data_IF_055078420611
#
_entry.id   IF_055078420611
#
_cell.length_a   1.000
_cell.length_b   1.000
_cell.length_c   1.000
_cell.angle_alpha   90.00
_cell.angle_beta   90.00
_cell.angle_gamma   90.00
#
_symmetry.space_group_name_H-M   'P 1'
#
loop_
_entity.id
_entity.type
_entity.pdbx_description
1 polymer ?
#
# COMPACT_ATOMS: atom_id res chain seq x y z
N UNK A 1 10.70 1.05 -10.36
CA UNK A 1 9.47 1.59 -11.16
C UNK A 1 8.39 1.22 -12.00
N UNK A 2 7.89 0.15 -12.20
CA UNK A 2 6.83 -0.45 -13.42
C UNK A 2 5.54 -1.19 -11.80
N UNK A 3 5.48 -0.88 -11.06
CA UNK A 3 4.99 -1.36 -10.06
C UNK A 3 4.42 -0.33 -8.99
N UNK A 4 4.49 1.17 -8.65
CA UNK A 4 4.38 2.08 -7.73
C UNK A 4 3.15 2.46 -8.95
N UNK A 5 3.75 2.49 -10.00
CA UNK A 5 2.47 2.91 -11.30
C UNK A 5 1.03 2.55 -11.27
N UNK A 6 0.96 0.67 -10.90
CA UNK A 6 -0.32 0.10 -10.89
C UNK A 6 -1.50 0.32 -9.36
N UNK A 7 -0.44 0.33 -8.32
CA UNK A 7 -1.38 1.07 -6.86
C UNK A 7 -1.80 2.14 -7.01
N UNK A 8 -1.08 3.22 -7.36
CA UNK A 8 -1.69 4.42 -8.03
C UNK A 8 -3.31 4.50 -8.24
N UNK A 9 -3.56 3.74 -9.57
CA UNK A 9 -4.29 3.74 -10.29
C UNK A 9 -5.45 2.92 -9.66
N UNK A 10 -5.59 2.19 -8.92
CA UNK A 10 -6.37 1.45 -7.98
C UNK A 10 -6.78 2.09 -6.68
N UNK A 11 -5.94 2.96 -6.22
CA UNK A 11 -6.75 4.02 -5.23
C UNK A 11 -7.74 5.01 -5.63
N UNK A 12 -7.69 5.53 -7.04
CA UNK A 12 -7.83 6.44 -7.45
C UNK A 12 -9.37 5.99 -8.04
N UNK A 13 -9.64 4.99 -8.52
CA UNK A 13 -10.52 4.23 -9.25
C UNK A 13 -11.80 3.80 -7.56
N UNK A 14 -11.38 3.62 -6.42
CA UNK A 14 -11.71 2.87 -5.26
C UNK A 14 -12.27 3.55 -4.67
N UNK A 15 -11.41 4.98 -4.51
CA UNK A 15 -11.51 6.24 -3.59
C UNK A 15 -11.29 4.99 -2.02
N UNK A 16 -10.58 4.22 -1.74
CA UNK A 16 -11.10 3.52 -0.45
C UNK A 16 -9.28 2.81 -0.45
N UNK A 17 -8.81 3.27 -0.13
CA UNK A 17 -7.33 2.78 0.17
C UNK A 17 -7.56 1.72 1.21
N UNK A 18 -8.24 1.20 2.25
CA UNK A 18 -8.11 0.56 3.25
C UNK A 18 -8.81 -0.91 2.91
N UNK A 19 -10.15 -0.83 1.50
CA UNK A 19 -10.13 -1.62 0.59
C UNK A 19 -8.72 -2.37 -0.10
N UNK A 20 -8.25 -1.67 -0.77
CA UNK A 20 -7.30 -2.22 -1.33
C UNK A 20 -5.99 -2.77 -0.37
N UNK A 21 -5.51 -1.85 0.59
CA UNK A 21 -4.90 -2.84 1.57
C UNK A 21 -5.18 -4.21 2.12
N UNK A 22 -6.84 -3.99 2.46
CA UNK A 22 -7.13 -5.46 2.75
C UNK A 22 -7.43 -6.73 1.35
N UNK A 23 -7.42 -6.25 0.74
CA UNK A 23 -7.47 -7.19 -0.63
C UNK A 23 -5.66 -7.54 -0.88
N UNK A 24 -4.90 -6.44 -0.54
CA UNK A 24 -3.91 -6.85 -0.67
C UNK A 24 -3.02 -7.80 0.22
N UNK A 25 -3.54 -7.28 1.28
CA UNK A 25 -3.48 -8.07 2.67
C UNK A 25 -3.76 -9.80 2.71
N UNK A 26 -5.24 -10.01 2.13
CA UNK A 26 -5.79 -11.46 2.20
C UNK A 26 -5.00 -12.49 0.96
N UNK A 27 -5.29 -11.61 0.25
CA UNK A 27 -4.20 -12.50 -1.05
C UNK A 27 -2.50 -12.54 -0.88
N UNK A 28 -1.94 -11.26 -0.05
CA UNK A 28 -0.66 -12.03 0.76
C UNK A 28 -0.78 -13.32 1.49
N UNK A 29 -1.63 -13.35 1.80
CA UNK A 29 -1.85 -14.30 3.22
C UNK A 29 -2.14 -15.87 2.81
N UNK A 30 -2.91 -15.84 1.62
CA UNK A 30 -2.83 -17.10 0.61
C UNK A 30 -3.84 -18.10 1.16
N UNK A 31 -4.43 -17.77 2.53
CA UNK A 31 -5.31 -18.71 3.06
C UNK A 31 -6.43 -18.64 3.34
N UNK A 32 -7.77 -18.99 2.68
CA UNK A 32 -8.97 -18.47 2.99
C UNK A 32 -10.11 -19.08 4.40
N UNK A 33 -9.03 -20.02 5.40
CA UNK A 33 -9.28 -20.52 6.54
C UNK A 33 -8.69 -19.07 6.95
N UNK A 34 -7.59 -18.61 6.60
CA UNK A 34 -7.33 -17.23 7.37
C UNK A 34 -7.32 -15.93 7.32
N UNK A 35 -8.75 -16.08 6.42
CA UNK A 35 -8.52 -14.49 5.93
C UNK A 35 -9.66 -13.86 6.66
N UNK A 36 -10.67 -14.38 7.75
CA UNK A 36 -11.04 -13.57 8.71
C UNK A 36 -10.39 -12.92 10.18
N UNK A 37 -9.19 -13.84 10.04
CA UNK A 37 -8.59 -13.55 11.23
C UNK A 37 -7.25 -12.34 11.02
N UNK A 38 -7.34 -12.31 9.91
CA UNK A 38 -6.36 -10.80 9.45
C UNK A 38 -6.70 -9.75 9.75
N UNK A 39 -6.21 -8.97 10.37
CA UNK A 39 -6.38 -7.65 11.10
C UNK A 39 -5.27 -6.65 9.61
N UNK A 40 -6.18 -5.43 9.60
CA UNK A 40 -5.76 -4.58 8.74
C UNK A 40 -4.90 -3.38 9.36
N UNK A 41 -5.48 -3.24 10.48
CA UNK A 41 -4.40 -2.29 11.68
C UNK A 41 -3.02 -2.65 11.73
N UNK A 42 -3.06 -3.92 12.30
CA UNK A 42 -1.58 -4.61 12.42
C UNK A 42 -1.26 -5.13 11.21
N UNK A 43 -1.29 -4.84 9.89
CA UNK A 43 -1.07 -4.92 8.84
C UNK A 43 -0.33 -3.66 8.51
N UNK A 44 -0.56 -2.50 8.35
CA UNK A 44 -0.54 -1.38 8.65
C UNK A 44 0.78 -0.88 9.69
N UNK A 45 0.71 -1.37 10.84
CA UNK A 45 1.39 -1.12 11.86
C UNK A 45 2.84 -2.18 11.52
N UNK A 46 2.60 -3.08 11.08
CA UNK A 46 3.76 -3.60 10.62
C UNK A 46 4.18 -2.87 8.98
N UNK A 47 3.80 -2.28 8.16
CA UNK A 47 4.25 -1.20 7.16
C UNK A 47 4.55 -0.12 7.51
N UNK A 48 4.53 0.18 8.78
CA UNK A 48 4.95 1.48 9.31
C UNK A 48 6.50 1.31 10.25
N UNK A 49 6.44 0.05 10.47
CA UNK A 49 7.23 -0.28 11.44
C UNK A 49 8.54 -0.81 10.37
N UNK A 50 8.79 -1.24 9.35
CA UNK A 50 9.53 -1.62 8.17
C UNK A 50 10.67 -0.77 8.54
N UNK A 51 10.45 0.31 8.04
CA UNK A 51 11.45 1.32 7.65
C UNK A 51 12.24 1.53 9.26
N UNK A 52 11.52 1.45 10.20
CA UNK A 52 12.57 1.20 11.67
C UNK A 52 13.56 -0.12 11.77
N UNK A 53 13.12 -0.70 11.15
CA UNK A 53 13.38 -2.32 11.23
C UNK A 53 15.21 -2.09 10.13
N UNK A 54 14.47 -1.18 9.22
CA UNK A 54 16.06 -0.94 8.50
C UNK A 54 17.00 0.14 9.10
N UNK A 55 16.35 1.11 10.01
CA UNK A 55 17.45 2.15 10.21
C UNK A 55 18.82 2.15 10.40
N UNK A 56 19.04 0.47 11.12
CA UNK A 56 20.54 0.38 11.00
C UNK A 56 21.05 -0.54 9.85
N UNK A 57 22.49 -0.13 10.00
CA UNK A 57 23.27 -1.79 9.34
C UNK A 57 22.97 -2.86 8.72
N UNK A 58 22.57 -3.65 9.98
CA UNK A 58 22.05 -5.16 9.88
C UNK A 58 20.41 -5.01 9.32
N UNK A 59 19.82 -4.23 9.91
CA UNK A 59 18.52 -4.18 8.63
C UNK A 59 18.42 -3.33 7.80
N UNK A 60 19.17 -2.79 7.54
CA UNK A 60 19.11 -2.23 6.13
C UNK A 60 19.88 -3.49 5.10
N UNK A 61 20.64 -4.10 6.18
CA UNK A 61 21.19 -5.10 4.67
C UNK A 61 20.04 -6.66 4.51
N UNK A 62 19.31 -6.94 5.64
CA UNK A 62 18.52 -7.54 5.75
C UNK A 62 17.50 -7.43 4.57
N UNK A 63 16.82 -6.14 4.92
CA UNK A 63 15.82 -5.61 4.04
C UNK A 63 16.16 -5.74 2.56
N UNK A 64 17.55 -5.34 2.04
CA UNK A 64 18.05 -5.21 0.91
C UNK A 64 18.13 -6.64 0.21
N UNK A 65 18.49 -7.82 1.17
CA UNK A 65 18.52 -9.09 0.91
C UNK A 65 16.92 -9.77 0.51
N UNK A 66 16.29 -9.42 1.21
CA UNK A 66 14.91 -9.99 1.10
C UNK A 66 14.04 -9.35 -0.22
N UNK A 67 14.80 -7.77 -0.71
CA UNK A 67 13.87 -7.51 -1.70
C UNK A 67 14.95 -7.54 -3.23
N UNK A 68 15.97 -7.99 -3.33
CA UNK A 68 17.00 -8.63 -4.13
C UNK A 68 16.25 -9.38 -5.09
N UNK A 69 16.09 -10.45 -5.25
CA UNK A 69 15.66 -11.26 -6.34
C UNK A 69 13.71 -10.91 -6.57
N UNK A 70 13.01 -10.24 -5.97
CA UNK A 70 11.77 -10.11 -5.98
C UNK A 70 11.54 -9.38 -7.63
N UNK A 71 10.67 -9.80 -8.25
CA UNK A 71 10.22 -8.93 -9.11
C UNK A 71 9.04 -7.96 -9.02
N UNK A 72 8.55 -8.09 -7.39
CA UNK A 72 7.69 -7.42 -7.26
C UNK A 72 7.72 -6.84 -5.81
N UNK A 73 7.65 -5.56 -4.85
CA UNK A 73 7.82 -5.40 -3.47
C UNK A 73 7.21 -6.33 -2.92
N UNK A 74 7.47 -6.44 -1.34
CA UNK A 74 6.94 -7.31 -0.63
C UNK A 74 5.98 -7.07 -0.44
N UNK A 75 4.62 -7.33 0.09
CA UNK A 75 3.31 -7.13 0.21
C UNK A 75 3.31 -5.93 1.30
N UNK A 76 3.49 -5.88 2.49
CA UNK A 76 4.19 -5.10 3.54
C UNK A 76 4.51 -4.06 2.88
N UNK A 77 5.33 -4.12 2.40
CA UNK A 77 6.18 -2.64 1.43
C UNK A 77 5.21 -1.84 0.70
N UNK A 78 4.35 -2.53 -0.09
CA UNK A 78 3.33 -1.98 -1.15
C UNK A 78 2.05 -1.34 -0.37
N UNK A 79 1.75 -1.93 1.12
CA UNK A 79 0.46 -1.41 2.05
C UNK A 79 1.64 -0.05 2.41
N UNK A 80 2.06 0.16 2.76
CA UNK A 80 3.33 1.48 3.22
C UNK A 80 2.90 2.25 1.85
N UNK A 81 3.15 2.14 0.82
CA UNK A 81 3.22 3.13 -0.46
C UNK A 81 1.83 3.92 -0.46
N UNK A 82 0.77 2.40 -0.15
CA UNK A 82 -0.52 3.00 -0.73
C UNK A 82 -0.59 3.67 0.66
N UNK A 83 -0.61 3.75 1.88
CA UNK A 83 -0.71 4.55 2.89
C UNK A 83 -0.43 5.95 2.65
N UNK A 84 0.97 5.87 2.64
CA UNK A 84 1.56 7.40 2.21
C UNK A 84 0.92 8.31 1.03
N UNK A 85 0.81 7.13 -0.04
CA UNK A 85 0.17 8.05 -1.07
C UNK A 85 -1.20 8.72 -1.17
N UNK A 86 -1.95 7.80 -0.15
CA UNK A 86 -3.24 8.50 0.29
C UNK A 86 -2.67 9.53 1.25
N UNK A 87 -2.23 9.72 1.86
CA UNK A 87 -1.65 11.16 2.59
C UNK A 87 -1.64 11.90 2.64
N UNK A 88 -0.74 12.10 0.72
CA UNK A 88 -0.09 13.26 -0.18
C UNK A 88 -0.89 14.25 -0.11
N UNK A 89 -0.31 15.60 -0.64
CA UNK A 89 -0.99 16.53 -1.43
C UNK A 89 -1.31 16.66 -2.54
N UNK A 90 -0.58 15.55 -3.21
CA UNK A 90 -1.09 15.40 -4.48
C UNK A 90 -2.29 14.77 -4.60
N UNK A 91 -2.30 13.23 -3.56
CA UNK A 91 -3.63 12.62 -3.80
C UNK A 91 -4.58 13.26 -3.62
N UNK A 92 -4.87 14.44 -2.57
CA UNK A 92 -5.86 15.14 -2.33
C UNK A 92 -6.15 15.95 -3.15
N UNK A 93 -5.73 16.60 -3.70
CA UNK A 93 -5.56 17.74 -5.33
C UNK A 93 -6.35 16.78 -6.35
N UNK A 94 -5.66 15.63 -7.01
CA UNK A 94 -6.52 14.74 -7.79
C UNK A 94 -7.84 14.28 -7.22
N UNK A 95 -8.42 13.89 -5.83
CA UNK A 95 -9.71 13.51 -5.72
C UNK A 95 -10.34 14.62 -5.47
N UNK A 96 -10.01 16.07 -5.22
CA UNK A 96 -10.63 17.54 -5.49
C UNK A 96 -11.01 17.82 -7.08
N UNK A 97 -10.00 17.70 -7.83
CA UNK A 97 -10.38 17.64 -9.32
C UNK A 97 -11.82 16.83 -9.78
N UNK A 98 -11.10 15.79 -9.05
CA UNK A 98 -11.89 14.73 -9.67
C UNK A 98 -13.33 14.71 -9.37
N UNK A 99 -13.61 15.17 -7.93
CA UNK A 99 -14.93 15.78 -7.68
C UNK A 99 -15.97 16.85 -8.09
N UNK A 100 -15.40 18.01 -7.82
CA UNK A 100 -15.25 19.19 -9.25
C UNK A 100 -15.66 18.60 -10.75
N UNK A 101 -15.23 17.53 -11.30
CA UNK A 101 -15.53 17.78 -12.63
C UNK A 101 -16.85 16.41 -12.39
N UNK A 102 -17.17 16.11 -11.65
CA UNK A 102 -17.97 14.68 -11.25
C UNK A 102 -19.28 16.12 -11.05
N UNK A 103 -19.11 16.94 -10.12
CA UNK A 103 -20.11 17.81 -10.05
C UNK A 103 -20.46 18.91 -11.40
N UNK A 104 -19.39 19.00 -12.07
CA UNK A 104 -19.62 20.07 -13.36
C UNK A 104 -20.11 18.78 -14.71
N UNK A 105 -20.94 17.79 -14.21
CA UNK A 105 -21.18 16.60 -15.28
C UNK A 105 -22.49 16.97 -15.31
N UNK A 106 -23.40 16.66 -14.06
CA UNK A 106 -24.78 17.07 -13.38
C UNK A 106 -25.45 18.21 -13.67
#
# INVERSE_FOLDING_TARGET
MLILQVCHHLILILDCQEVVISVLMKLAGGCPSLADKLNVDAFLEQARSYDKAASNPVGWYIRNAQTRELSHPLPVMRAREIDEWSRSQEYKTLMQKMFQMGLNKV
#
